data_IF_827160282092
#
_entry.id   IF_827160282092
#
_cell.length_a   1.000
_cell.length_b   1.000
_cell.length_c   1.000
_cell.angle_alpha   90.00
_cell.angle_beta   90.00
_cell.angle_gamma   90.00
#
_symmetry.space_group_name_H-M   'P 1'
#
loop_
_entity.id
_entity.type
_entity.pdbx_description
1 polymer ?
#
# COMPACT_ATOMS: atom_id res chain seq x y z
N UNK A 1 38.29 -6.18 -23.63
CA UNK A 1 37.18 -5.90 -24.23
C UNK A 1 36.40 -5.76 -23.04
N UNK A 2 35.94 -5.01 -22.33
CA UNK A 2 34.85 -4.32 -21.36
C UNK A 2 33.60 -3.94 -22.33
N UNK A 3 32.97 -4.85 -21.88
CA UNK A 3 31.70 -4.70 -22.21
C UNK A 3 30.78 -3.69 -21.32
N UNK A 4 30.07 -1.87 -22.10
CA UNK A 4 29.92 -1.45 -21.44
C UNK A 4 28.43 -2.00 -20.35
N UNK A 5 28.47 -1.00 -19.54
CA UNK A 5 27.09 -0.95 -18.23
C UNK A 5 26.26 0.30 -19.36
N UNK A 6 24.97 -0.59 -20.01
CA UNK A 6 24.21 0.20 -20.61
C UNK A 6 23.45 1.31 -20.10
N UNK A 7 23.37 2.14 -19.47
CA UNK A 7 23.12 3.17 -18.50
C UNK A 7 22.16 3.09 -19.56
N UNK A 8 20.70 3.60 -18.94
CA UNK A 8 19.34 3.25 -19.33
C UNK A 8 19.53 5.03 -19.25
N UNK A 9 19.18 5.37 -20.55
CA UNK A 9 19.34 7.04 -21.36
C UNK A 9 17.95 7.58 -21.27
N UNK A 10 17.38 7.63 -20.17
CA UNK A 10 15.91 8.47 -20.42
C UNK A 10 15.08 8.75 -19.09
N UNK A 11 15.65 9.46 -18.02
CA UNK A 11 15.32 10.45 -17.10
C UNK A 11 15.63 11.84 -16.90
N UNK A 12 15.57 12.48 -17.77
CA UNK A 12 14.92 13.50 -18.31
C UNK A 12 14.27 14.25 -16.85
N UNK A 13 14.78 15.10 -15.90
CA UNK A 13 14.38 15.60 -14.41
C UNK A 13 13.14 16.05 -14.67
N UNK A 14 11.96 15.51 -14.44
CA UNK A 14 10.75 16.04 -13.51
C UNK A 14 11.24 16.24 -12.28
N UNK A 15 10.91 17.28 -11.59
CA UNK A 15 10.29 17.68 -10.06
C UNK A 15 9.81 16.37 -9.96
N UNK A 16 10.73 15.46 -8.49
CA UNK A 16 9.64 14.72 -8.54
C UNK A 16 8.38 14.89 -7.69
N UNK A 17 7.63 15.17 -8.27
CA UNK A 17 6.52 14.86 -6.89
C UNK A 17 6.19 13.92 -5.79
N UNK A 18 6.00 14.67 -4.79
CA UNK A 18 6.42 13.49 -3.29
C UNK A 18 5.13 13.94 -3.32
N UNK A 19 4.04 12.72 -2.66
CA UNK A 19 3.10 12.25 -2.01
C UNK A 19 3.44 12.28 -0.42
N UNK A 20 2.39 12.78 0.51
CA UNK A 20 2.36 12.33 1.87
C UNK A 20 1.63 11.36 1.96
N UNK A 21 2.00 9.88 2.08
CA UNK A 21 1.32 8.77 2.39
C UNK A 21 1.21 8.42 4.06
N UNK A 22 0.31 8.75 4.91
CA UNK A 22 -0.26 8.06 5.98
C UNK A 22 -0.64 6.72 6.18
N UNK A 23 -0.44 6.00 6.73
CA UNK A 23 -0.87 4.65 6.94
C UNK A 23 -0.75 3.78 8.41
N UNK A 24 -1.33 2.78 8.24
CA UNK A 24 -2.18 2.10 9.78
C UNK A 24 -2.25 0.52 9.29
N UNK A 25 -2.00 -0.25 10.22
CA UNK A 25 -2.09 -1.74 10.10
C UNK A 25 -3.17 -2.24 10.47
N UNK A 26 -4.09 -2.75 9.17
CA UNK A 26 -5.33 -3.37 9.30
C UNK A 26 -5.69 -4.39 10.45
N UNK A 27 -4.27 -5.29 11.18
CA UNK A 27 -4.09 -5.74 12.35
C UNK A 27 -4.61 -4.83 13.87
N UNK A 28 -3.75 -3.53 13.62
CA UNK A 28 -4.45 -2.68 14.67
C UNK A 28 -5.58 -2.54 14.62
N UNK A 29 -6.44 -1.94 13.42
CA UNK A 29 -7.53 -1.82 13.46
C UNK A 29 -8.41 -2.80 14.05
N UNK A 30 -8.65 -4.17 13.68
CA UNK A 30 -9.29 -5.58 14.09
C UNK A 30 -9.12 -5.49 15.52
N UNK A 31 -7.74 -5.62 15.69
CA UNK A 31 -6.97 -5.85 17.30
C UNK A 31 -7.83 -4.53 18.66
N UNK A 32 -8.18 -3.22 18.02
CA UNK A 32 -8.91 -2.41 18.88
C UNK A 32 -10.39 -2.29 18.44
N UNK A 33 -11.01 -3.21 17.92
CA UNK A 33 -12.54 -3.23 17.17
C UNK A 33 -12.94 -1.91 16.37
N UNK A 34 -12.21 -1.21 15.94
CA UNK A 34 -12.29 0.02 15.07
C UNK A 34 -12.90 -0.31 13.80
N UNK A 35 -13.78 0.94 13.58
CA UNK A 35 -14.05 0.94 11.92
C UNK A 35 -13.29 1.38 11.30
N UNK A 36 -13.57 0.72 9.83
CA UNK A 36 -12.17 1.08 8.63
C UNK A 36 -12.66 2.34 8.26
N UNK A 37 -14.11 2.43 8.12
CA UNK A 37 -15.12 3.86 7.76
C UNK A 37 -15.45 4.84 8.69
N UNK A 38 -14.43 4.79 10.38
CA UNK A 38 -14.76 5.50 10.70
C UNK A 38 -13.86 6.47 10.60
N UNK A 39 -14.66 8.16 10.24
CA UNK A 39 -14.10 9.15 10.24
C UNK A 39 -12.67 9.65 11.12
N UNK A 40 -12.86 9.61 12.26
CA UNK A 40 -11.94 9.68 13.14
C UNK A 40 -10.64 8.59 13.41
N UNK A 41 -10.63 7.55 12.24
CA UNK A 41 -9.75 6.53 12.24
C UNK A 41 -8.04 6.41 12.33
N UNK A 42 -7.86 7.31 11.77
CA UNK A 42 -6.58 8.08 11.60
C UNK A 42 -6.51 8.81 12.87
N UNK A 43 -7.23 9.60 13.70
CA UNK A 43 -7.13 10.31 14.43
C UNK A 43 -7.04 9.55 16.15
N UNK A 44 -7.88 8.39 15.79
CA UNK A 44 -7.43 7.19 16.63
C UNK A 44 -6.08 6.70 17.21
N UNK A 45 -5.79 6.55 15.65
CA UNK A 45 -4.37 5.29 15.70
C UNK A 45 -3.58 6.82 16.24
N UNK A 46 -3.48 8.23 15.90
CA UNK A 46 -2.62 8.96 15.99
C UNK A 46 -1.95 9.17 17.40
N UNK A 47 -3.18 9.48 18.24
CA UNK A 47 -3.62 9.14 19.55
C UNK A 47 -2.83 7.78 20.50
N UNK A 48 -3.05 6.86 19.91
CA UNK A 48 -2.64 5.58 20.81
C UNK A 48 -1.14 4.98 20.47
N UNK A 49 -0.61 3.96 21.86
CA UNK A 49 0.98 3.91 21.33
C UNK A 49 1.08 3.10 20.62
N UNK A 50 0.95 2.96 19.41
CA UNK A 50 0.90 2.21 18.26
C UNK A 50 2.80 2.82 17.77
N UNK A 51 3.13 1.69 17.27
CA UNK A 51 4.93 1.32 16.23
C UNK A 51 4.94 2.12 14.88
N UNK A 52 6.50 2.38 14.84
CA UNK A 52 6.06 3.08 13.50
C UNK A 52 5.80 1.88 12.24
N UNK A 53 6.06 0.85 12.55
CA UNK A 53 5.38 -0.30 11.77
C UNK A 53 3.86 -0.81 11.56
N UNK A 54 3.23 -0.16 13.02
CA UNK A 54 1.42 0.01 12.93
C UNK A 54 0.84 1.06 12.67
N UNK A 55 1.73 2.43 12.97
CA UNK A 55 0.71 3.41 12.47
C UNK A 55 2.28 4.64 12.22
N UNK A 56 1.98 5.27 10.81
CA UNK A 56 2.84 6.43 10.87
C UNK A 56 2.67 7.50 9.38
N UNK A 57 3.81 8.11 8.82
CA UNK A 57 3.96 8.88 7.43
C UNK A 57 4.93 8.44 6.58
N UNK A 58 4.76 8.04 5.59
CA UNK A 58 6.38 7.95 4.52
C UNK A 58 6.05 9.19 4.15
N UNK A 59 7.17 9.94 3.15
CA UNK A 59 7.16 10.51 1.70
C UNK A 59 7.47 9.55 0.65
N UNK A 60 6.68 9.58 -0.35
CA UNK A 60 6.19 8.11 -1.83
C UNK A 60 6.52 9.27 -2.82
N UNK A 61 7.32 9.20 -3.69
CA UNK A 61 7.43 9.94 -5.14
C UNK A 61 5.99 9.47 -6.10
N UNK A 62 5.38 9.81 -6.69
CA UNK A 62 4.20 9.57 -6.92
C UNK A 62 4.73 8.69 -8.49
N UNK A 63 6.33 8.62 -9.11
CA UNK A 63 6.27 7.31 -9.86
C UNK A 63 6.92 6.27 -9.05
N UNK A 64 7.03 6.26 -8.09
CA UNK A 64 7.36 4.56 -7.17
C UNK A 64 6.06 4.26 -6.56
N UNK A 65 5.93 2.51 -6.31
CA UNK A 65 4.97 2.11 -6.14
C UNK A 65 5.06 2.20 -4.08
N UNK A 66 3.75 1.86 -4.00
CA UNK A 66 3.82 2.58 -2.45
C UNK A 66 4.41 0.97 -1.23
N UNK A 67 4.68 -0.19 -2.42
CA UNK A 67 5.54 -1.11 -1.28
C UNK A 67 6.59 -0.92 -1.69
N UNK A 68 7.11 -0.89 -2.47
CA UNK A 68 8.47 -0.63 -2.66
C UNK A 68 9.16 0.91 -1.83
N UNK A 69 8.28 1.60 -1.54
CA UNK A 69 8.13 2.69 -0.82
C UNK A 69 8.41 2.63 0.96
N UNK A 70 7.23 1.87 1.27
CA UNK A 70 7.46 0.94 2.41
C UNK A 70 8.81 0.65 3.06
N UNK A 71 9.04 -0.46 1.76
CA UNK A 71 10.37 -1.35 2.33
C UNK A 71 11.74 -0.30 2.34
N UNK A 72 11.49 0.47 1.52
CA UNK A 72 13.42 1.50 1.75
C UNK A 72 12.81 2.57 2.69
N UNK A 73 11.53 2.73 3.74
CA UNK A 73 11.30 3.30 4.92
C UNK A 73 11.94 1.71 6.39
N UNK A 74 11.96 0.78 5.88
CA UNK A 74 12.28 -0.19 6.47
C UNK A 74 10.80 -0.35 7.43
N UNK A 75 9.23 -0.50 6.42
CA UNK A 75 8.37 -1.20 6.49
C UNK A 75 8.13 -2.54 5.93
N UNK A 76 8.03 -4.20 6.75
CA UNK A 76 7.37 -4.88 6.44
C UNK A 76 6.15 -5.09 5.47
N UNK A 77 5.30 -4.54 5.05
CA UNK A 77 4.10 -4.45 4.02
C UNK A 77 4.33 -6.01 3.64
N UNK A 78 2.95 -6.76 3.97
CA UNK A 78 2.83 -8.53 3.01
C UNK A 78 2.67 -8.34 1.73
N UNK A 79 3.23 -8.81 0.98
CA UNK A 79 3.54 -9.28 -0.31
C UNK A 79 3.40 -11.01 -0.50
N UNK A 80 3.79 -10.91 -2.13
CA UNK A 80 4.02 -12.20 -2.53
C UNK A 80 4.38 -11.86 -4.29
N UNK A 81 3.69 -12.10 -4.99
CA UNK A 81 3.77 -11.88 -6.08
C UNK A 81 4.46 -11.05 -7.28
N UNK A 82 4.16 -9.56 -6.34
CA UNK A 82 4.93 -8.43 -6.95
C UNK A 82 4.02 -8.01 -8.70
N UNK A 83 2.81 -9.03 -8.88
CA UNK A 83 2.67 -9.19 -10.43
C UNK A 83 1.35 -9.19 -10.84
N UNK A 84 0.65 -8.44 -9.58
CA UNK A 84 -1.33 -8.05 -9.45
C UNK A 84 -2.24 -9.25 -9.56
N UNK A 85 -1.36 -10.72 -9.06
CA UNK A 85 -1.96 -11.60 -9.43
C UNK A 85 -2.30 -12.18 -7.77
N UNK A 86 -2.14 -11.57 -6.82
CA UNK A 86 -2.62 -11.88 -5.31
C UNK A 86 -2.92 -10.98 -4.76
N UNK A 87 -3.60 -10.94 -3.71
CA UNK A 87 -4.11 -10.27 -2.62
C UNK A 87 -2.88 -9.99 -1.64
N UNK A 88 -2.30 -10.74 -1.55
CA UNK A 88 -1.46 -10.44 -0.17
C UNK A 88 -1.12 -9.03 0.14
N UNK A 89 -0.72 -8.14 -0.68
CA UNK A 89 -0.54 -6.85 -0.57
C UNK A 89 -1.72 -6.26 -0.68
N UNK A 90 -2.75 -6.66 -0.76
CA UNK A 90 -3.99 -5.58 -0.31
C UNK A 90 -3.53 -5.08 0.86
N UNK A 91 -3.85 -3.64 0.43
CA UNK A 91 -4.50 -2.55 1.42
C UNK A 91 -5.73 -1.86 0.91
N UNK A 92 -6.25 -0.60 1.92
CA UNK A 92 -7.81 -0.08 1.69
C UNK A 92 -7.10 1.27 1.22
N UNK A 93 -7.45 2.20 0.20
CA UNK A 93 -7.38 3.68 0.25
C UNK A 93 -8.70 4.64 1.14
N UNK A 94 -8.17 4.98 1.84
CA UNK A 94 -9.30 5.32 2.85
C UNK A 94 -9.67 7.44 2.40
N UNK A 95 -8.48 7.60 1.52
CA UNK A 95 -8.49 9.25 1.44
C UNK A 95 -7.35 9.62 0.50
N UNK A 96 -7.49 10.74 -0.49
CA UNK A 96 -6.59 10.89 -1.68
C UNK A 96 -6.91 9.85 -2.57
N UNK A 97 -5.89 9.82 -3.53
CA UNK A 97 -6.15 8.99 -4.48
C UNK A 97 -4.82 8.04 -5.30
N UNK A 98 -4.98 6.73 -5.61
CA UNK A 98 -3.87 5.64 -5.85
C UNK A 98 -4.53 5.17 -7.30
N UNK A 99 -2.88 5.47 -8.15
CA UNK A 99 -3.20 4.69 -9.49
C UNK A 99 -2.60 3.39 -9.58
N UNK A 100 -3.04 2.47 -9.81
CA UNK A 100 -2.74 0.97 -10.00
C UNK A 100 -2.19 0.82 -11.31
N UNK A 101 -1.22 0.29 -11.46
CA UNK A 101 -0.11 0.00 -13.23
C UNK A 101 -1.56 -1.04 -13.34
N UNK A 102 -1.21 -2.41 -12.41
CA UNK A 102 -1.70 -3.41 -12.96
C UNK A 102 -2.90 -4.04 -11.85
N UNK A 103 -3.85 -4.45 -12.18
CA UNK A 103 -5.14 -5.22 -11.51
C UNK A 103 -5.38 -6.41 -12.59
N UNK A 104 -5.48 -7.68 -11.87
CA UNK A 104 -5.58 -8.96 -12.70
C UNK A 104 -6.59 -9.95 -11.75
N UNK A 105 -6.94 -9.10 -10.72
CA UNK A 105 -8.00 -10.04 -9.47
C UNK A 105 -8.77 -9.69 -8.70
N UNK A 106 -8.56 -8.13 -8.57
CA UNK A 106 -9.31 -7.21 -7.56
C UNK A 106 -10.45 -6.64 -8.68
N UNK A 107 -11.63 -7.24 -8.32
CA UNK A 107 -12.78 -6.78 -8.88
C UNK A 107 -13.29 -4.91 -9.00
N UNK A 108 -13.61 -4.42 -10.15
CA UNK A 108 -14.12 -3.18 -10.43
C UNK A 108 -15.14 -2.55 -8.35
N UNK A 109 -15.82 -3.48 -8.07
CA UNK A 109 -16.65 -3.00 -7.09
C UNK A 109 -15.77 -2.86 -5.83
N UNK A 110 -14.42 -3.87 -5.61
CA UNK A 110 -13.61 -3.88 -4.60
C UNK A 110 -13.05 -2.75 -4.42
N UNK A 111 -12.59 -2.49 -5.86
CA UNK A 111 -11.86 -0.55 -5.82
C UNK A 111 -12.59 0.31 -5.65
N UNK A 112 -13.98 0.27 -5.86
CA UNK A 112 -15.10 1.59 -6.14
C UNK A 112 -15.76 1.53 -4.51
N UNK A 113 -15.82 0.75 -4.58
CA UNK A 113 -16.94 0.55 -3.35
C UNK A 113 -16.26 0.24 -2.13
N UNK A 114 -15.13 -0.22 -2.01
CA UNK A 114 -14.52 -0.86 -0.53
C UNK A 114 -12.64 -0.30 -0.55
N UNK A 115 -12.56 0.64 -1.56
CA UNK A 115 -11.29 1.29 -1.66
C UNK A 115 -9.80 0.25 -1.79
N UNK A 116 -10.06 -0.75 -2.14
CA UNK A 116 -9.52 -2.24 -2.17
C UNK A 116 -8.13 -1.27 -3.73
N UNK A 117 -6.95 -1.92 -2.61
CA UNK A 117 -5.69 -1.48 -4.00
C UNK A 117 -4.59 -2.31 -3.52
N UNK A 118 -4.10 -2.72 -4.90
CA UNK A 118 -2.93 -3.67 -4.89
C UNK A 118 -1.35 -2.74 -4.50
N UNK A 119 -0.67 -2.28 -3.01
CA UNK A 119 0.06 -1.86 -2.52
C UNK A 119 1.75 -1.66 -3.26
N UNK A 120 1.63 -3.22 -3.72
CA UNK A 120 2.46 -3.33 -4.82
C UNK A 120 2.29 -2.87 -6.28
N UNK A 121 1.26 -2.41 -6.50
CA UNK A 121 1.45 -1.86 -7.85
C UNK A 121 0.43 -0.45 -7.90
N UNK A 122 0.39 0.24 -6.52
CA UNK A 122 -0.23 1.55 -6.41
C UNK A 122 1.00 2.92 -6.71
N UNK A 123 0.65 3.74 -6.65
CA UNK A 123 1.31 4.86 -7.02
C UNK A 123 0.50 6.01 -6.65
N UNK A 124 0.78 6.75 -5.89
CA UNK A 124 0.04 8.24 -5.31
C UNK A 124 0.14 9.15 -5.99
N UNK A 125 -1.45 9.55 -6.54
CA UNK A 125 -1.91 10.11 -7.42
C UNK A 125 -2.58 11.71 -7.20
N UNK A 126 -2.30 12.28 -5.70
CA UNK A 126 -2.39 13.02 -5.11
C UNK A 126 -1.62 13.29 -3.92
N UNK A 127 -1.57 14.54 -3.56
CA UNK A 127 -0.20 15.13 -2.96
C UNK A 127 -0.23 14.61 -1.30
N UNK A 128 -1.59 13.94 -0.89
CA UNK A 128 -2.05 13.28 0.75
C UNK A 128 -2.65 12.06 0.24
N UNK A 129 -2.25 11.04 0.34
CA UNK A 129 -3.16 9.58 0.49
C UNK A 129 -3.01 9.15 2.54
N UNK A 130 -4.34 8.54 2.41
CA UNK A 130 -4.39 7.71 3.82
C UNK A 130 -4.91 6.05 3.42
N UNK A 131 -3.64 5.26 3.68
CA UNK A 131 -3.53 3.63 3.45
C UNK A 131 -4.31 3.26 4.67
N UNK A 132 -4.74 2.10 4.26
CA UNK A 132 -4.56 1.06 5.78
C UNK A 132 -3.68 -0.35 5.12
N UNK A 133 -2.73 -0.85 5.55
CA UNK A 133 -1.72 -1.81 4.86
C UNK A 133 -2.35 -2.93 5.29
N UNK A 134 -1.84 -4.37 5.27
CA UNK A 134 -2.10 -5.98 5.67
C UNK A 134 -3.64 -5.97 5.29
N UNK A 135 -3.61 -5.45 4.39
CA UNK A 135 -5.51 -5.43 4.60
C UNK A 135 -5.88 -7.11 3.66
N UNK A 136 -4.90 -8.04 3.67
CA UNK A 136 -4.97 -9.39 3.38
C UNK A 136 -5.95 -10.38 4.51
N UNK A 137 -6.29 -9.74 5.80
CA UNK A 137 -6.96 -10.45 6.72
C UNK A 137 -8.61 -10.18 6.27
N UNK A 138 -8.63 -9.43 5.45
CA UNK A 138 -10.27 -9.54 5.23
C UNK A 138 -11.03 -10.79 4.80
N UNK A 139 -11.68 -11.12 5.04
CA UNK A 139 -12.23 -12.61 4.51
C UNK A 139 -12.54 -12.50 3.38
N UNK A 140 -13.17 -11.48 2.62
CA UNK A 140 -13.27 -11.91 1.05
C UNK A 140 -11.99 -11.94 0.31
N UNK A 141 -10.81 -11.77 0.72
CA UNK A 141 -9.91 -11.42 0.15
C UNK A 141 -9.17 -12.79 0.26
N UNK A 142 -9.52 -13.49 1.31
CA UNK A 142 -9.15 -15.47 1.26
C UNK A 142 -8.30 -15.79 0.59
N UNK A 143 -9.56 -16.30 -0.27
CA UNK A 143 -9.61 -16.93 -1.69
C UNK A 143 -8.13 -16.86 -2.58
N UNK A 144 -7.78 -15.51 -2.32
CA UNK A 144 -6.74 -14.80 -3.25
C UNK A 144 -5.31 -14.15 -2.64
N UNK A 145 -5.26 -14.89 -1.25
CA UNK A 145 -4.06 -15.06 -0.36
C UNK A 145 -3.00 -15.55 -0.93
N UNK A 146 -1.87 -16.25 -0.94
CA UNK A 146 -0.99 -17.15 -1.29
C UNK A 146 0.15 -17.19 -0.58
N UNK A 147 0.60 -18.28 -0.60
CA UNK A 147 1.82 -18.49 -0.05
C UNK A 147 1.74 -18.38 1.81
N UNK A 148 0.71 -18.34 2.94
CA UNK A 148 0.46 -18.90 4.09
C UNK A 148 0.22 -20.13 3.76
N UNK A 149 1.16 -20.80 3.74
CA UNK A 149 1.37 -22.20 4.31
C UNK A 149 1.65 -22.28 5.58
N UNK A 150 0.71 -22.57 6.71
CA UNK A 150 0.82 -22.92 7.79
C UNK A 150 1.74 -23.94 7.40
N UNK A 151 2.87 -24.07 8.61
CA UNK A 151 3.65 -25.03 8.69
C UNK A 151 3.73 -25.38 10.41
#
# INVERSE_FOLDING_TARGET
>A
MGSDAAKDPDFEGGETEVSTVEYLDYEVVDANDWGIDDDDLFEKAAAADLTEEEYGTMEVSRNRKLLDAAEDNGLEWPFSCRAASCANCAGILVDGELEMEMNLIITDEEVEERGIRLTCQSKPATDHVRVIHSAKHLDYLQDRVIGEREV
#
